data_IF_984713392489
#
_entry.id   IF_984713392489
#
_cell.length_a   1.000
_cell.length_b   1.000
_cell.length_c   1.000
_cell.angle_alpha   90.00
_cell.angle_beta   90.00
_cell.angle_gamma   90.00
#
_symmetry.space_group_name_H-M   'P 1'
#
loop_
_entity.id
_entity.type
_entity.pdbx_description
1 polymer ?
#
# COMPACT_ATOMS: atom_id res chain seq x y z
N UNK A 1 7.60 30.64 2.19
CA UNK A 1 7.89 29.40 2.57
C UNK A 1 8.57 28.48 1.66
N UNK A 2 9.83 28.33 1.77
CA UNK A 2 10.79 27.31 0.56
C UNK A 2 10.34 26.15 0.97
N UNK A 3 9.55 25.27 0.08
CA UNK A 3 9.30 23.88 -0.15
C UNK A 3 10.11 23.21 -0.91
N UNK A 4 10.78 22.07 -0.03
CA UNK A 4 11.47 20.87 -0.58
C UNK A 4 11.23 19.98 -1.57
N UNK A 5 11.36 19.78 -2.41
CA UNK A 5 10.97 18.95 -3.23
C UNK A 5 11.43 17.42 -2.68
N UNK A 6 11.11 16.58 -2.81
CA UNK A 6 11.23 14.93 -2.45
C UNK A 6 11.04 13.86 -3.35
N UNK A 7 12.39 13.85 -3.86
CA UNK A 7 12.82 13.20 -5.11
C UNK A 7 12.22 11.55 -5.29
N UNK A 8 11.98 10.91 -4.16
CA UNK A 8 11.25 9.49 -3.60
C UNK A 8 10.16 9.31 -5.02
N UNK A 9 10.56 8.78 -5.72
CA UNK A 9 9.17 8.16 -6.66
C UNK A 9 8.95 7.08 -6.28
N UNK A 10 7.67 6.27 -6.71
CA UNK A 10 7.38 4.78 -6.68
C UNK A 10 8.43 3.66 -7.60
N UNK A 11 8.70 2.71 -7.12
CA UNK A 11 9.32 1.68 -7.64
C UNK A 11 8.78 1.75 -8.93
N UNK A 12 9.63 1.67 -9.96
CA UNK A 12 9.35 1.61 -11.43
C UNK A 12 9.84 0.01 -12.73
N UNK A 13 10.21 -0.53 -11.59
CA UNK A 13 11.36 -1.84 -11.97
C UNK A 13 10.07 -2.62 -13.11
N UNK A 14 9.08 -2.43 -12.65
CA UNK A 14 8.04 -3.90 -13.55
C UNK A 14 6.96 -2.73 -13.91
N UNK A 15 7.40 -1.85 -14.30
CA UNK A 15 6.51 -1.07 -15.60
C UNK A 15 6.51 -1.58 -16.97
N UNK A 16 7.57 -2.56 -17.37
CA UNK A 16 7.11 -2.92 -18.85
C UNK A 16 6.18 -4.24 -18.58
N UNK A 17 5.79 -4.86 -17.17
CA UNK A 17 4.87 -5.68 -16.88
C UNK A 17 3.47 -5.69 -16.95
N UNK A 18 3.46 -4.71 -15.58
CA UNK A 18 2.10 -3.59 -15.34
C UNK A 18 2.17 -2.24 -15.40
N UNK A 19 1.47 -1.42 -15.55
CA UNK A 19 0.84 0.29 -15.02
C UNK A 19 -0.83 0.23 -14.75
N UNK A 20 -0.45 0.45 -13.59
CA UNK A 20 -2.14 0.62 -13.04
C UNK A 20 -3.08 1.46 -13.51
N UNK A 21 -2.46 2.76 -14.20
CA UNK A 21 -3.32 3.45 -14.86
C UNK A 21 -3.70 2.84 -16.41
N UNK A 22 -3.13 1.74 -16.77
CA UNK A 22 -3.45 1.06 -17.91
C UNK A 22 -4.48 0.26 -17.79
N UNK A 23 -4.76 -0.29 -16.48
CA UNK A 23 -5.30 -1.92 -16.01
C UNK A 23 -6.66 -1.35 -16.36
N UNK A 24 -7.59 -1.94 -16.62
CA UNK A 24 -9.47 -1.26 -16.85
C UNK A 24 -9.90 -1.72 -15.93
N UNK A 25 -9.36 -2.48 -15.02
CA UNK A 25 -9.60 -3.17 -13.87
C UNK A 25 -9.47 -2.57 -12.25
N UNK A 26 -8.74 -1.74 -12.88
CA UNK A 26 -8.07 -0.78 -10.94
C UNK A 26 -8.33 0.52 -11.13
N UNK A 27 -8.82 0.32 -9.69
CA UNK A 27 -9.09 1.99 -9.08
C UNK A 27 -8.80 2.87 -9.81
N UNK A 28 -7.91 3.27 -10.41
CA UNK A 28 -6.67 4.21 -10.91
C UNK A 28 -6.64 4.51 -12.44
N UNK A 29 -7.69 3.16 -12.96
CA UNK A 29 -7.30 3.22 -14.45
C UNK A 29 -7.85 4.80 -15.18
N UNK A 30 -6.80 5.52 -16.25
CA UNK A 30 -7.07 6.47 -17.03
C UNK A 30 -6.65 7.17 -16.41
N UNK A 31 -6.13 7.65 -14.97
CA UNK A 31 -5.79 8.68 -14.03
C UNK A 31 -4.18 9.16 -15.13
N UNK A 32 -3.71 10.16 -15.19
CA UNK A 32 -2.38 10.29 -15.95
C UNK A 32 -1.77 11.55 -14.93
N UNK A 33 -0.72 11.29 -14.93
CA UNK A 33 0.60 11.99 -13.92
C UNK A 33 1.30 13.09 -15.04
N UNK A 34 1.40 14.37 -14.81
CA UNK A 34 2.07 14.85 -15.20
C UNK A 34 3.59 15.02 -14.36
N UNK A 35 4.50 14.27 -15.31
CA UNK A 35 6.01 14.18 -14.83
C UNK A 35 6.68 15.57 -14.48
N UNK A 36 5.92 16.80 -14.73
CA UNK A 36 6.70 17.78 -14.42
C UNK A 36 6.18 18.88 -12.82
N UNK A 37 5.03 17.87 -12.87
CA UNK A 37 3.86 19.30 -12.22
C UNK A 37 4.17 18.17 -10.34
N UNK A 38 5.15 18.32 -9.74
CA UNK A 38 5.17 18.56 -7.93
C UNK A 38 4.02 19.40 -7.30
N UNK A 39 2.67 18.61 -7.57
CA UNK A 39 1.72 19.33 -7.08
C UNK A 39 1.19 18.69 -5.63
N UNK A 40 1.35 17.59 -5.77
CA UNK A 40 1.09 16.66 -4.11
C UNK A 40 2.30 16.84 -3.10
N UNK A 41 1.73 16.81 -1.29
CA UNK A 41 2.91 16.78 -1.06
C UNK A 41 2.41 16.03 0.39
N UNK A 42 3.71 15.62 1.47
CA UNK A 42 3.48 15.32 2.58
C UNK A 42 4.17 16.46 3.54
N UNK A 43 3.17 16.86 4.28
CA UNK A 43 4.05 17.80 5.35
C UNK A 43 4.96 19.19 4.12
N UNK A 44 5.84 19.33 4.12
CA UNK A 44 6.19 20.68 3.51
C UNK A 44 6.82 20.23 2.66
N UNK A 45 7.06 18.64 2.04
CA UNK A 45 7.57 18.32 0.66
C UNK A 45 6.90 17.91 -0.20
N UNK A 46 7.20 18.47 -1.39
CA UNK A 46 6.70 17.67 -2.60
C UNK A 46 6.96 16.29 -3.32
N UNK A 47 6.36 15.46 -3.25
CA UNK A 47 6.60 14.35 -3.84
C UNK A 47 6.83 14.04 -5.28
N UNK A 48 6.96 12.95 -5.65
CA UNK A 48 7.28 12.50 -7.10
C UNK A 48 5.84 12.40 -7.86
N UNK A 49 5.55 13.05 -8.84
CA UNK A 49 4.33 13.14 -9.11
C UNK A 49 3.59 11.61 -9.59
N UNK A 50 4.06 10.71 -9.92
CA UNK A 50 3.26 9.14 -10.16
C UNK A 50 3.17 8.59 -8.96
N UNK A 51 3.45 8.90 -7.49
CA UNK A 51 2.24 8.99 -6.38
C UNK A 51 0.72 8.97 -6.66
N UNK A 52 0.31 7.78 -6.90
CA UNK A 52 -1.40 8.37 -6.58
C UNK A 52 -2.47 8.76 -5.29
N UNK A 53 -3.19 9.46 -5.28
CA UNK A 53 -4.23 10.45 -4.33
C UNK A 53 -5.69 9.16 -4.32
N UNK A 54 -5.28 8.86 -3.00
CA UNK A 54 -6.73 7.74 -3.02
C UNK A 54 -8.20 8.50 -1.88
N UNK A 55 -7.39 9.78 -1.96
CA UNK A 55 -8.37 10.83 -0.76
C UNK A 55 -7.82 10.67 0.49
N UNK A 56 -6.53 10.47 0.92
CA UNK A 56 -6.06 11.03 2.29
C UNK A 56 -5.63 11.90 1.80
N UNK A 57 -5.06 12.68 2.67
CA UNK A 57 -4.55 14.41 2.81
C UNK A 57 -3.04 14.02 3.16
N UNK A 58 -2.75 12.71 3.64
CA UNK A 58 -1.78 12.80 3.82
C UNK A 58 -0.80 11.28 3.87
N UNK A 59 -0.99 10.67 3.31
CA UNK A 59 -0.74 9.27 2.61
C UNK A 59 -1.29 8.88 1.24
N UNK A 60 -0.19 8.86 0.41
CA UNK A 60 0.13 8.20 -0.94
C UNK A 60 0.39 6.80 -1.19
N UNK A 61 -0.23 6.45 -2.34
CA UNK A 61 -0.02 4.78 -2.77
C UNK A 61 0.09 4.32 -4.10
N UNK A 62 0.74 3.75 -4.31
CA UNK A 62 1.60 3.13 -6.29
C UNK A 62 1.09 1.74 -5.96
N UNK A 63 -0.10 1.34 -6.79
CA UNK A 63 -0.13 -0.11 -6.99
C UNK A 63 1.10 -0.73 -8.31
N UNK A 64 2.14 -1.07 -7.94
CA UNK A 64 3.37 -1.65 -8.42
C UNK A 64 2.79 -2.56 -9.45
N UNK A 65 2.19 -3.99 -8.94
CA UNK A 65 1.92 -5.05 -9.39
C UNK A 65 0.61 -5.59 -9.41
N UNK A 66 -0.19 -5.77 -10.02
CA UNK A 66 -1.59 -6.81 -9.91
C UNK A 66 -1.71 -8.06 -10.97
N UNK A 67 -1.77 -9.09 -10.13
CA UNK A 67 -1.95 -10.37 -10.82
C UNK A 67 -3.32 -10.88 -10.32
N UNK A 68 -5.03 -10.44 -11.70
CA UNK A 68 -6.02 -11.06 -10.95
C UNK A 68 -6.28 -12.78 -11.05
N UNK A 69 -5.51 -13.59 -12.27
CA UNK A 69 -5.34 -14.77 -11.74
C UNK A 69 -4.84 -15.47 -10.60
N UNK A 70 -3.61 -14.87 -9.88
CA UNK A 70 -2.84 -15.31 -8.83
C UNK A 70 -3.80 -14.60 -8.01
N UNK A 71 -4.66 -13.61 -8.15
CA UNK A 71 -5.27 -12.52 -6.79
C UNK A 71 -4.53 -12.03 -5.64
N UNK A 72 -3.50 -11.74 -6.64
CA UNK A 72 -2.16 -10.73 -5.42
C UNK A 72 -2.15 -9.18 -5.94
N UNK A 73 -1.76 -8.29 -5.39
CA UNK A 73 -1.60 -6.62 -5.89
C UNK A 73 -0.26 -6.42 -4.80
N UNK A 74 0.57 -5.47 -5.35
CA UNK A 74 1.64 -5.45 -4.38
C UNK A 74 1.73 -3.57 -4.23
N UNK A 75 1.49 -3.38 -3.28
CA UNK A 75 0.73 -1.58 -2.67
C UNK A 75 2.15 -1.37 -2.53
N UNK A 76 2.78 -0.01 -3.00
CA UNK A 76 3.87 0.84 -2.16
C UNK A 76 3.02 2.24 -1.46
N UNK A 77 3.61 2.24 -0.43
CA UNK A 77 3.01 3.46 0.52
C UNK A 77 4.02 4.54 0.45
N UNK A 78 3.78 6.11 0.90
CA UNK A 78 4.31 6.88 1.22
C UNK A 78 3.46 8.00 1.81
N UNK A 79 4.34 8.65 2.90
CA UNK A 79 3.53 9.60 3.64
C UNK A 79 3.33 9.31 5.05
N UNK A 80 1.97 10.31 5.81
CA UNK A 80 1.54 9.49 7.14
C UNK A 80 0.34 9.33 6.89
N UNK A 81 0.37 7.40 7.64
CA UNK A 81 -0.65 7.17 7.87
C UNK A 81 -1.76 7.45 9.57
N UNK A 82 -2.71 8.31 9.01
CA UNK A 82 -3.66 8.93 10.27
C UNK A 82 -5.17 8.54 9.92
N UNK A 83 -5.04 7.49 10.69
CA UNK A 83 -6.54 6.85 11.06
C UNK A 83 -7.44 7.64 11.81
N UNK A 84 -6.55 8.69 12.83
CA UNK A 84 -7.29 9.48 13.90
C UNK A 84 -8.03 10.36 13.67
N UNK A 85 -7.03 11.36 12.71
CA UNK A 85 -7.45 12.86 12.26
C UNK A 85 -7.88 12.65 10.42
N UNK A 86 -7.99 11.84 9.82
CA UNK A 86 -8.09 11.86 8.44
C UNK A 86 -8.88 10.60 8.26
N UNK A 87 -9.11 9.32 9.11
CA UNK A 87 -9.76 8.34 8.40
C UNK A 87 -9.48 7.45 7.33
N UNK A 88 -7.83 7.27 7.52
CA UNK A 88 -7.47 6.40 6.24
C UNK A 88 -7.44 5.11 5.77
N UNK A 89 -7.82 4.25 6.96
CA UNK A 89 -7.77 3.35 6.28
C UNK A 89 -9.55 3.12 6.28
N UNK A 90 -10.12 3.66 6.12
CA UNK A 90 -11.64 4.04 5.51
C UNK A 90 -11.68 4.02 4.12
N UNK A 91 -11.27 5.29 4.00
CA UNK A 91 -10.87 5.53 2.58
C UNK A 91 -9.95 4.57 1.82
N UNK A 92 -8.64 4.40 2.21
CA UNK A 92 -8.17 3.47 1.81
C UNK A 92 -9.05 1.63 1.34
N UNK A 93 -10.11 1.24 2.18
CA UNK A 93 -10.69 0.29 2.09
C UNK A 93 -11.76 0.49 1.01
N UNK A 94 -12.45 1.83 1.05
CA UNK A 94 -13.87 2.22 0.06
C UNK A 94 -13.01 2.15 -1.29
N UNK A 95 -11.73 2.77 -1.17
CA UNK A 95 -11.39 3.40 -2.90
C UNK A 95 -10.82 2.43 -3.48
N UNK A 96 -10.19 1.70 -2.70
CA UNK A 96 -8.77 0.70 -3.27
C UNK A 96 -8.81 -1.21 -3.23
N UNK A 97 -9.38 -1.11 -1.78
CA UNK A 97 -9.55 -2.84 -1.12
C UNK A 97 -10.84 -2.50 -1.93
N UNK A 98 -11.94 -2.42 -1.65
CA UNK A 98 -13.47 -3.11 -1.94
C UNK A 98 -13.28 -3.12 -3.52
N UNK A 99 -12.51 -2.57 -4.15
CA UNK A 99 -13.21 -2.30 -5.79
C UNK A 99 -11.91 -3.54 -5.96
N UNK A 100 -10.75 -3.38 -5.47
CA UNK A 100 -9.86 -4.52 -5.81
C UNK A 100 -10.10 -6.22 -5.60
N UNK A 101 -11.11 -6.16 -4.51
CA UNK A 101 -11.21 -7.40 -4.08
C UNK A 101 -13.29 -8.03 -4.64
N UNK A 102 -13.55 -7.05 -5.33
CA UNK A 102 -14.96 -6.98 -6.38
C UNK A 102 -14.00 -7.71 -7.88
N UNK A 103 -12.91 -7.60 -8.15
CA UNK A 103 -12.24 -8.02 -9.20
C UNK A 103 -11.44 -9.21 -8.78
N UNK A 104 -11.42 -9.72 -7.99
CA UNK A 104 -10.89 -11.03 -7.34
C UNK A 104 -9.68 -11.18 -6.59
N UNK A 105 -9.27 -9.72 -6.18
CA UNK A 105 -8.03 -9.74 -5.39
C UNK A 105 -8.16 -10.28 -4.31
N UNK A 106 -7.06 -11.52 -3.35
CA UNK A 106 -7.75 -10.96 -2.13
C UNK A 106 -6.58 -11.38 -0.82
N UNK A 107 -5.06 -11.43 -2.03
CA UNK A 107 -3.86 -11.27 -1.24
C UNK A 107 -3.54 -9.52 -1.29
N UNK A 108 -3.00 -9.37 -0.10
CA UNK A 108 -2.14 -7.81 -0.22
C UNK A 108 -1.20 -7.76 0.38
N UNK A 109 -0.04 -7.27 -0.45
CA UNK A 109 1.31 -7.17 -0.01
C UNK A 109 1.17 -5.59 0.03
N UNK A 110 1.29 -4.78 1.34
CA UNK A 110 1.75 -3.61 1.51
C UNK A 110 3.43 -3.04 1.74
N UNK A 111 4.32 -2.37 1.18
CA UNK A 111 5.49 -2.47 1.46
C UNK A 111 5.28 -0.69 1.93
N UNK A 112 5.68 -0.77 3.22
CA UNK A 112 5.53 0.19 4.61
C UNK A 112 6.96 0.93 4.66
N UNK A 113 7.91 0.88 3.35
CA UNK A 113 9.30 1.41 4.36
C UNK A 113 9.26 2.61 4.15
N UNK A 114 8.24 3.29 3.27
CA UNK A 114 8.22 5.10 3.14
C UNK A 114 7.01 5.38 4.40
N UNK A 115 6.27 4.51 4.69
CA UNK A 115 5.39 5.30 5.89
C UNK A 115 6.41 5.90 7.00
N UNK A 116 5.93 7.21 7.17
CA UNK A 116 7.15 7.55 8.42
C UNK A 116 6.21 7.72 9.78
N UNK A 117 5.22 7.73 9.44
CA UNK A 117 4.41 7.67 10.98
C UNK A 117 3.56 6.91 10.72
N UNK A 118 2.71 6.51 11.98
CA UNK A 118 0.93 5.73 12.29
C UNK A 118 0.47 6.26 13.50
N UNK A 119 -1.01 6.69 13.08
CA UNK A 119 -2.00 7.50 13.90
C UNK A 119 -2.76 6.28 13.85
N UNK A 120 -3.26 5.96 14.44
CA UNK A 120 -4.53 4.53 14.71
C UNK A 120 -5.79 5.09 16.05
N UNK A 121 -6.69 4.75 15.79
CA UNK A 121 -7.55 5.09 16.99
C UNK A 121 -8.39 3.17 17.20
N UNK A 122 -9.08 2.52 15.88
CA UNK A 122 -9.48 1.29 16.39
C UNK A 122 -9.26 0.20 15.09
N UNK A 123 -9.19 -0.95 15.29
CA UNK A 123 -9.20 -2.21 14.49
C UNK A 123 -10.19 -2.75 13.28
N UNK A 124 -11.54 -1.97 13.41
CA UNK A 124 -12.65 -2.80 13.16
C UNK A 124 -12.39 -2.55 11.51
N UNK A 125 -11.83 -1.51 11.08
CA UNK A 125 -12.10 -1.40 9.38
C UNK A 125 -10.53 -2.30 8.95
N UNK A 126 -9.15 -2.63 9.84
CA UNK A 126 -8.31 -3.70 9.77
C UNK A 126 -8.93 -5.05 9.35
N UNK A 127 -10.10 -5.16 10.69
CA UNK A 127 -10.68 -6.72 10.58
C UNK A 127 -11.57 -6.73 9.34
N UNK A 128 -12.15 -5.90 8.53
CA UNK A 128 -12.91 -5.67 7.60
C UNK A 128 -12.11 -6.37 6.64
N UNK A 129 -11.00 -6.01 6.55
CA UNK A 129 -10.08 -6.01 5.20
C UNK A 129 -9.81 -7.38 5.47
N UNK A 130 -9.25 -7.98 6.66
CA UNK A 130 -8.72 -9.82 6.99
C UNK A 130 -9.66 -10.54 6.65
N UNK A 131 -11.28 -10.46 6.88
CA UNK A 131 -12.12 -11.02 6.77
C UNK A 131 -12.15 -11.25 5.28
N UNK A 132 -12.47 -10.18 4.72
CA UNK A 132 -12.81 -10.27 3.14
C UNK A 132 -11.77 -11.08 2.37
N UNK A 133 -10.38 -10.58 2.70
CA UNK A 133 -8.96 -11.46 2.29
C UNK A 133 -8.92 -12.99 2.66
N UNK A 134 -9.68 -13.10 3.90
CA UNK A 134 -9.80 -14.47 4.17
C UNK A 134 -10.78 -15.50 3.60
N UNK A 135 -12.22 -14.74 3.21
CA UNK A 135 -13.30 -15.37 2.51
C UNK A 135 -12.62 -16.22 1.39
N UNK A 136 -11.60 -16.09 0.64
CA UNK A 136 -10.99 -16.31 -0.72
C UNK A 136 -9.78 -16.90 -0.20
N UNK A 137 -9.27 -17.44 0.94
CA UNK A 137 -7.78 -18.15 1.24
C UNK A 137 -7.01 -17.02 1.13
N UNK A 138 -7.23 -15.86 1.24
CA UNK A 138 -5.94 -14.71 1.57
C UNK A 138 -5.64 -13.95 2.53
N UNK A 139 -4.59 -12.69 2.55
CA UNK A 139 -4.01 -12.54 2.98
C UNK A 139 -3.82 -10.88 2.97
N UNK A 140 -3.37 -10.44 4.13
CA UNK A 140 -3.34 -8.55 3.97
C UNK A 140 -1.86 -8.76 5.09
N UNK A 141 -0.57 -8.59 4.28
CA UNK A 141 0.93 -8.58 5.05
C UNK A 141 1.14 -6.46 4.69
N UNK A 142 1.80 -6.32 5.67
CA UNK A 142 3.22 -5.41 5.39
C UNK A 142 4.12 -5.98 5.86
N UNK A 143 5.08 -5.25 4.38
CA UNK A 143 6.00 -5.77 4.78
C UNK A 143 7.35 -4.62 4.90
N UNK A 144 8.11 -4.65 5.16
CA UNK A 144 9.61 -3.31 5.65
C UNK A 144 8.99 -2.19 6.44
N UNK A 145 8.16 -2.43 7.65
CA UNK A 145 8.28 -1.40 8.43
C UNK A 145 9.37 -0.63 9.16
N UNK A 146 9.50 0.30 9.42
CA UNK A 146 10.18 1.07 10.32
C UNK A 146 9.68 0.65 11.96
N UNK A 147 10.55 0.38 12.36
CA UNK A 147 10.25 -0.22 13.69
C UNK A 147 9.18 0.27 14.21
N UNK A 148 9.04 1.86 14.34
CA UNK A 148 8.45 2.70 15.56
C UNK A 148 7.05 2.55 14.91
N UNK A 149 7.30 2.44 13.22
CA UNK A 149 5.49 2.79 12.61
C UNK A 149 4.91 1.17 13.08
N UNK A 150 5.87 0.16 12.83
CA UNK A 150 5.31 -1.33 13.38
C UNK A 150 4.97 -1.33 14.80
N UNK A 151 5.63 -0.81 15.80
CA UNK A 151 5.39 -0.75 17.21
C UNK A 151 3.83 0.14 17.28
N UNK A 152 3.69 1.44 16.94
CA UNK A 152 2.34 1.67 16.74
C UNK A 152 1.71 1.31 16.48
N UNK A 153 1.43 0.35 15.49
CA UNK A 153 0.93 -0.33 14.44
C UNK A 153 0.22 -1.53 16.05
N UNK A 154 1.01 -2.56 16.19
CA UNK A 154 1.27 -2.96 17.23
C UNK A 154 0.27 -2.54 18.74
N UNK A 155 0.34 -1.38 19.25
CA UNK A 155 -0.11 -0.83 20.27
C UNK A 155 -1.32 -0.51 20.54
N UNK A 156 -2.31 -0.54 18.78
CA UNK A 156 -3.43 -0.49 19.09
C UNK A 156 -4.02 -1.94 18.50
N UNK A 157 -3.08 -2.69 18.20
CA UNK A 157 -3.74 -4.16 18.26
C UNK A 157 -3.79 -5.05 16.66
N UNK A 158 -3.62 -3.71 15.67
CA UNK A 158 -3.65 -4.34 14.56
C UNK A 158 -2.39 -5.61 13.93
N UNK A 159 -1.96 -6.21 14.16
CA UNK A 159 -0.89 -7.31 14.73
C UNK A 159 -1.91 -8.48 14.94
N UNK A 160 -3.36 -8.19 15.68
CA UNK A 160 -3.73 -9.40 15.58
C UNK A 160 -4.63 -9.38 14.40
N UNK A 161 -4.93 -8.67 13.41
CA UNK A 161 -5.89 -8.73 12.36
C UNK A 161 -4.55 -8.90 10.64
N UNK A 162 -3.85 -8.30 10.83
CA UNK A 162 -2.70 -7.84 9.81
C UNK A 162 -1.22 -8.35 10.11
N UNK A 163 -0.80 -8.91 9.45
CA UNK A 163 0.74 -9.61 9.80
C UNK A 163 1.73 -8.41 9.45
N UNK A 164 2.65 -7.87 10.53
CA UNK A 164 3.37 -6.68 10.07
C UNK A 164 4.50 -6.74 10.66
N UNK A 165 5.13 -7.92 10.49
CA UNK A 165 6.57 -8.27 10.90
C UNK A 165 7.14 -8.71 9.27
N UNK A 166 6.67 -8.76 8.21
CA UNK A 166 7.36 -9.17 7.10
C UNK A 166 8.88 -8.53 6.74
N UNK A 167 9.86 -9.01 6.40
CA UNK A 167 10.92 -8.41 5.60
C UNK A 167 11.66 -9.07 4.61
N UNK A 168 11.31 -8.39 3.84
CA UNK A 168 11.71 -8.55 2.37
C UNK A 168 12.64 -7.59 1.78
N UNK A 169 13.88 -7.85 2.03
CA UNK A 169 15.17 -7.10 1.75
C UNK A 169 15.56 -7.49 0.41
N UNK A 170 15.86 -6.30 -0.24
CA UNK A 170 16.00 -6.03 -1.83
C UNK A 170 15.21 -6.33 -2.53
N UNK A 171 14.37 -6.00 -2.30
CA UNK A 171 12.75 -6.90 -3.16
C UNK A 171 12.61 -6.21 -4.37
N UNK A 172 13.38 -5.18 -4.73
CA UNK A 172 13.52 -4.57 -6.04
C UNK A 172 14.11 -5.24 -7.06
N UNK A 173 15.08 -6.06 -6.68
CA UNK A 173 16.18 -6.67 -7.31
C UNK A 173 15.12 -7.71 -8.10
N UNK A 174 14.09 -8.40 -7.31
CA UNK A 174 13.42 -9.70 -7.50
C UNK A 174 12.31 -9.52 -8.40
N UNK A 175 11.83 -10.28 -9.12
CA UNK A 175 10.03 -10.37 -9.75
C UNK A 175 8.96 -10.28 -9.05
N UNK A 176 7.56 -9.98 -9.17
CA UNK A 176 6.68 -9.80 -7.96
C UNK A 176 6.29 -11.14 -7.57
N UNK A 177 6.58 -12.40 -8.35
CA UNK A 177 6.17 -13.30 -7.73
C UNK A 177 6.89 -13.96 -6.92
N UNK A 178 8.48 -13.33 -6.67
CA UNK A 178 9.57 -13.53 -5.64
C UNK A 178 8.85 -13.25 -4.10
N UNK A 179 8.02 -11.71 -4.16
CA UNK A 179 7.57 -11.40 -3.04
C UNK A 179 5.85 -11.93 -2.16
N UNK A 180 5.52 -12.33 -3.58
CA UNK A 180 4.21 -13.40 -3.09
C UNK A 180 4.60 -14.76 -2.85
N UNK A 181 5.09 -15.33 -3.14
CA UNK A 181 6.27 -17.00 -2.49
C UNK A 181 6.65 -16.12 -1.02
N UNK A 182 7.18 -15.12 -1.12
CA UNK A 182 8.10 -15.23 0.24
C UNK A 182 7.11 -14.83 1.44
N UNK A 183 5.77 -14.53 0.92
CA UNK A 183 4.76 -13.50 1.92
C UNK A 183 3.88 -14.88 2.57
N UNK A 184 3.60 -15.88 1.32
CA UNK A 184 2.60 -17.56 1.76
C UNK A 184 3.85 -18.19 2.59
N UNK A 185 5.39 -18.18 2.63
CA UNK A 185 6.19 -18.83 3.26
C UNK A 185 5.94 -18.58 4.65
N UNK A 186 5.63 -17.43 4.81
CA UNK A 186 5.84 -16.89 6.42
C UNK A 186 4.69 -17.24 6.61
N UNK A 187 3.74 -17.32 5.97
CA UNK A 187 1.81 -17.91 6.31
C UNK A 187 2.14 -18.90 7.15
N UNK A 188 2.74 -20.04 6.59
CA UNK A 188 2.79 -20.97 6.86
C UNK A 188 3.68 -21.85 8.53
N UNK A 189 4.21 -20.70 8.58
CA UNK A 189 5.76 -20.74 9.47
C UNK A 189 5.16 -20.01 10.86
#
# INVERSE_FOLDING_TARGET
KTYIMHNIEPFYGWRDRYIVEEDERSPFFGHQHNQFAYDQKIYNYYVHPQWNNFGSNTLLLKCLYTDYELGYTIIEFIGEWNDFLHNDIEMLIRSIVNPMIAQGVFRFILIGENILTFHGEATDYYEEWQDLASESGGFVTLVNLQDHVRNEMKDIGIHQCLRLDGQVLDWRKYPPEFLLRACIQEALS
#
